data_IF_518384664342
#
_entry.id   IF_518384664342
#
_cell.length_a   1.000
_cell.length_b   1.000
_cell.length_c   1.000
_cell.angle_alpha   90.00
_cell.angle_beta   90.00
_cell.angle_gamma   90.00
#
_symmetry.space_group_name_H-M   'P 1'
#
loop_
_entity.id
_entity.type
_entity.pdbx_description
1 polymer ?
#
# COMPACT_ATOMS: atom_id res chain seq x y z
N UNK A 1 6.95 9.04 -12.73
CA UNK A 1 7.13 8.81 -13.62
C UNK A 1 6.89 7.62 -14.51
N UNK A 2 7.78 5.93 -14.85
CA UNK A 2 7.53 5.37 -14.85
C UNK A 2 6.24 4.74 -14.26
N UNK A 3 5.53 4.82 -13.06
CA UNK A 3 4.47 4.26 -12.67
C UNK A 3 3.35 4.94 -14.02
N UNK A 4 2.87 6.32 -14.26
CA UNK A 4 2.30 6.86 -14.52
C UNK A 4 2.23 6.58 -15.54
N UNK A 5 3.01 6.36 -16.48
CA UNK A 5 3.31 6.24 -17.99
C UNK A 5 2.95 4.52 -18.51
N UNK A 6 3.59 3.55 -17.43
CA UNK A 6 2.70 2.23 -17.55
C UNK A 6 1.49 2.10 -17.85
N UNK A 7 0.70 2.60 -16.56
CA UNK A 7 -0.77 2.86 -16.02
C UNK A 7 -1.39 3.58 -17.08
N UNK A 8 -0.93 4.49 -18.16
CA UNK A 8 -1.67 5.04 -19.29
C UNK A 8 -1.76 4.32 -20.63
N UNK A 9 -0.44 3.30 -20.65
CA UNK A 9 -0.03 2.42 -21.83
C UNK A 9 -1.17 1.57 -21.47
N UNK A 10 -1.75 0.96 -20.47
CA UNK A 10 -2.80 0.02 -20.13
C UNK A 10 -4.48 0.65 -19.64
N UNK A 11 -4.46 1.69 -19.86
CA UNK A 11 -5.70 2.85 -19.19
C UNK A 11 -7.42 1.79 -19.22
N UNK A 12 -7.46 0.84 -20.02
CA UNK A 12 -8.67 0.33 -20.09
C UNK A 12 -8.63 -1.37 -19.35
N UNK A 13 -7.25 -1.55 -18.62
CA UNK A 13 -6.97 -2.89 -18.20
C UNK A 13 -7.33 -2.57 -16.78
N UNK A 14 -8.14 -3.78 -16.14
CA UNK A 14 -7.80 -3.42 -14.88
C UNK A 14 -6.88 -4.23 -14.08
N UNK A 15 -6.14 -3.10 -13.35
CA UNK A 15 -4.69 -3.41 -12.96
C UNK A 15 -4.63 -3.43 -11.28
N UNK A 16 -3.96 -4.10 -10.60
CA UNK A 16 -3.19 -4.76 -9.52
C UNK A 16 -1.41 -3.67 -9.46
N UNK A 17 -1.39 -2.78 -8.49
CA UNK A 17 -0.24 -1.99 -8.37
C UNK A 17 0.55 -2.64 -6.77
N UNK A 18 1.44 -3.45 -7.39
CA UNK A 18 2.26 -3.58 -6.09
C UNK A 18 3.76 -3.81 -5.85
N UNK A 19 3.75 -3.43 -4.19
CA UNK A 19 4.85 -3.09 -3.73
C UNK A 19 5.31 -3.21 -2.65
N UNK A 20 6.02 -3.52 -1.52
CA UNK A 20 6.58 -3.96 -0.44
C UNK A 20 5.85 -3.00 0.68
N UNK A 21 6.49 -2.08 0.45
CA UNK A 21 5.98 -0.83 1.98
C UNK A 21 4.74 -0.62 1.91
N UNK A 22 3.78 -0.29 2.83
CA UNK A 22 2.45 0.37 2.82
C UNK A 22 2.29 1.90 2.47
N UNK A 23 1.53 2.48 1.83
CA UNK A 23 1.41 3.79 1.70
C UNK A 23 0.78 4.20 2.82
N UNK A 24 0.64 3.75 4.02
CA UNK A 24 -0.59 4.20 4.84
C UNK A 24 0.06 3.90 6.30
N UNK A 25 -0.14 4.64 7.25
CA UNK A 25 0.31 4.43 8.62
C UNK A 25 -0.85 3.15 9.32
N UNK A 26 -0.45 1.83 9.67
CA UNK A 26 -1.49 1.17 10.37
C UNK A 26 -1.45 1.00 11.64
N UNK A 27 -1.07 2.03 12.75
CA UNK A 27 -0.89 1.76 14.16
C UNK A 27 0.44 1.44 14.66
N UNK A 28 1.67 0.34 14.29
CA UNK A 28 2.25 -0.33 15.02
C UNK A 28 3.57 0.92 14.46
N UNK A 29 3.62 1.06 15.75
CA UNK A 29 4.93 2.30 15.66
C UNK A 29 6.18 2.03 14.83
N UNK A 30 7.11 0.97 15.03
CA UNK A 30 7.96 -0.06 14.84
C UNK A 30 8.07 -0.13 13.18
N UNK A 31 6.66 -0.33 12.52
CA UNK A 31 6.29 -0.61 11.56
C UNK A 31 6.07 0.87 10.40
N UNK A 32 5.34 1.35 11.11
CA UNK A 32 4.96 2.65 10.81
C UNK A 32 6.20 3.86 10.52
N UNK A 33 7.55 3.77 11.12
CA UNK A 33 8.64 4.17 11.03
C UNK A 33 9.13 3.85 9.70
N UNK A 34 8.58 2.51 8.88
CA UNK A 34 9.71 1.89 8.16
C UNK A 34 8.33 1.61 6.50
N UNK A 35 7.32 2.65 7.16
CA UNK A 35 6.78 2.42 5.85
C UNK A 35 6.98 3.53 4.59
N UNK A 36 6.06 3.17 3.15
CA UNK A 36 6.49 4.01 2.06
C UNK A 36 6.91 5.46 2.58
N UNK A 37 7.90 6.23 2.19
CA UNK A 37 8.41 7.45 1.90
C UNK A 37 7.60 8.01 0.85
N UNK A 38 6.84 9.30 1.43
CA UNK A 38 6.16 10.11 0.20
C UNK A 38 5.08 9.23 -0.27
N UNK A 39 4.32 8.92 0.34
CA UNK A 39 2.97 8.63 0.12
C UNK A 39 2.21 9.41 -0.86
N UNK A 40 2.19 10.61 -0.52
CA UNK A 40 1.65 11.40 -1.76
C UNK A 40 1.89 11.59 -3.16
N UNK A 41 3.12 11.19 -2.99
CA UNK A 41 3.71 10.62 -4.60
C UNK A 41 2.78 9.96 -5.34
N UNK A 42 2.57 8.51 -4.71
CA UNK A 42 1.83 7.48 -5.23
C UNK A 42 0.46 7.64 -5.61
N UNK A 43 -0.24 8.85 -4.75
CA UNK A 43 -1.38 8.56 -4.24
C UNK A 43 -2.04 9.54 -5.65
N UNK A 44 -1.34 10.49 -5.70
CA UNK A 44 -1.74 11.22 -6.98
C UNK A 44 -1.40 10.67 -8.47
N UNK A 45 -1.06 9.40 -7.98
CA UNK A 45 -0.59 9.04 -9.61
C UNK A 45 -2.07 7.66 -9.61
N UNK A 46 -1.92 7.03 -8.60
CA UNK A 46 -3.26 6.14 -8.64
C UNK A 46 -4.45 6.90 -8.67
N UNK A 47 -4.50 7.97 -8.14
CA UNK A 47 -5.54 8.82 -7.69
C UNK A 47 -6.12 9.21 -9.53
N UNK A 48 -5.69 9.20 -10.15
CA UNK A 48 -5.37 9.79 -11.88
C UNK A 48 -6.06 8.45 -12.64
N UNK A 49 -5.44 7.02 -12.36
CA UNK A 49 -6.16 5.72 -13.00
C UNK A 49 -7.23 5.11 -12.43
N UNK A 50 -7.93 5.36 -12.42
CA UNK A 50 -9.86 4.11 -12.18
C UNK A 50 -9.39 3.71 -12.10
N UNK A 51 -8.48 2.63 -13.58
CA UNK A 51 -8.57 1.37 -13.25
C UNK A 51 -7.57 0.28 -12.58
N UNK A 52 -6.65 1.53 -12.05
CA UNK A 52 -6.18 0.27 -11.02
C UNK A 52 -7.31 0.00 -9.82
N UNK A 53 -7.59 -1.55 -9.38
CA UNK A 53 -8.07 -1.70 -8.48
C UNK A 53 -7.97 -2.12 -7.35
N UNK A 54 -6.21 -2.31 -6.98
CA UNK A 54 -5.89 -2.34 -5.42
C UNK A 54 -4.82 -1.98 -5.34
N UNK A 55 -4.16 -1.37 -4.43
CA UNK A 55 -2.43 -1.37 -4.19
C UNK A 55 -2.05 -2.41 -3.48
N UNK A 56 -1.55 -3.39 -3.57
CA UNK A 56 -1.11 -4.41 -2.80
C UNK A 56 0.32 -4.22 -1.79
N UNK A 57 0.57 -4.93 -0.84
CA UNK A 57 1.48 -4.59 0.21
C UNK A 57 1.68 -5.90 0.89
N UNK A 58 3.16 -5.56 1.14
CA UNK A 58 3.35 -6.83 2.33
C UNK A 58 4.20 -6.13 3.80
N UNK A 59 5.29 -6.48 4.07
CA UNK A 59 6.02 -5.58 5.48
C UNK A 59 5.50 -5.94 6.48
N UNK A 60 3.90 -5.82 6.85
CA UNK A 60 3.83 -5.82 8.27
C UNK A 60 3.16 -7.41 8.29
N UNK A 61 3.35 -8.01 7.72
CA UNK A 61 3.06 -9.42 8.19
C UNK A 61 1.97 -9.70 8.69
N UNK A 62 0.54 -8.73 8.27
CA UNK A 62 -0.57 -9.03 8.96
C UNK A 62 -1.75 -8.16 7.59
N UNK A 63 -2.90 -9.16 7.59
CA UNK A 63 -4.29 -8.73 7.31
C UNK A 63 -4.57 -7.24 6.91
N UNK A 64 -4.36 -6.42 6.60
CA UNK A 64 -4.55 -4.88 6.56
C UNK A 64 -5.46 -4.27 5.59
N UNK A 65 -6.28 -3.20 5.82
CA UNK A 65 -7.24 -2.79 4.28
C UNK A 65 -7.25 -1.62 4.76
N UNK A 66 -7.27 -0.43 4.13
CA UNK A 66 -7.80 0.53 3.79
C UNK A 66 -8.23 1.53 2.55
N UNK A 67 -8.61 2.62 2.29
CA UNK A 67 -9.14 3.04 1.74
C UNK A 67 -7.81 4.25 1.32
N UNK A 68 -7.72 4.29 -0.80
CA UNK A 68 -6.37 4.68 -0.80
C UNK A 68 -6.44 4.97 -2.30
N UNK A 69 -6.63 6.81 -2.64
CA UNK A 69 -6.38 7.38 -3.97
C UNK A 69 -7.42 6.66 -4.81
N UNK A 70 -8.37 6.84 -3.76
CA UNK A 70 -9.89 5.98 -4.99
C UNK A 70 -10.16 4.75 -4.99
N UNK A 71 -9.15 3.99 -4.47
CA UNK A 71 -9.17 2.52 -4.16
C UNK A 71 -9.09 1.83 -2.80
N UNK A 72 -8.33 0.16 -2.75
CA UNK A 72 -8.36 0.16 -1.56
C UNK A 72 -6.54 -0.17 -1.61
N UNK A 73 -5.83 0.14 -0.47
CA UNK A 73 -4.28 -0.70 -0.60
C UNK A 73 -4.59 -1.80 0.56
N UNK A 74 -4.17 -2.90 0.44
CA UNK A 74 -4.20 -4.26 1.07
C UNK A 74 -3.07 -4.68 1.25
N UNK A 75 -2.52 -5.32 2.95
CA UNK A 75 -1.46 -5.82 3.08
C UNK A 75 -1.95 -7.36 3.28
N UNK A 76 -1.02 -8.31 2.66
CA UNK A 76 -1.17 -9.62 3.04
C UNK A 76 -0.48 -10.18 4.17
N UNK A 77 -1.28 -11.25 5.01
CA UNK A 77 -0.03 -11.87 5.84
C UNK A 77 0.92 -12.42 5.10
N UNK A 78 1.76 -12.74 6.36
CA UNK A 78 3.25 -13.46 6.37
C UNK A 78 2.72 -14.62 6.12
N UNK A 79 3.72 -15.40 5.27
CA UNK A 79 3.31 -17.06 5.30
C UNK A 79 4.31 -18.21 6.42
N UNK A 80 5.38 -17.52 7.14
CA UNK A 80 5.40 -17.88 9.04
C UNK A 80 5.06 -17.04 9.85
N UNK A 81 6.09 -15.88 10.09
CA UNK A 81 5.54 -15.38 11.46
C UNK A 81 4.51 -13.97 11.32
N UNK A 82 3.98 -13.55 11.87
CA UNK A 82 3.40 -12.65 11.98
C UNK A 82 4.05 -11.69 12.64
N UNK A 83 3.72 -10.59 12.83
CA UNK A 83 4.24 -9.23 13.69
C UNK A 83 3.04 -9.11 14.89
N UNK A 84 3.52 -8.50 15.73
CA UNK A 84 2.37 -8.75 16.62
C UNK A 84 1.51 -7.17 16.87
N UNK A 85 0.42 -7.52 16.83
CA UNK A 85 -0.60 -6.44 17.12
C UNK A 85 -0.46 -5.33 18.69
N UNK A 86 1.04 -4.71 18.41
CA UNK A 86 1.36 -4.13 19.40
C UNK A 86 0.85 -2.75 19.09
N UNK A 87 -0.12 -1.79 19.34
CA UNK A 87 -0.58 -0.28 19.87
C UNK A 87 -0.04 0.22 20.37
N UNK A 88 0.93 0.06 21.56
CA UNK A 88 1.29 0.81 22.15
C UNK A 88 2.32 1.76 21.84
N UNK A 89 2.03 3.32 22.22
CA UNK A 89 2.75 4.24 21.55
C UNK A 89 4.76 4.18 21.52
N UNK A 90 5.16 3.29 22.31
CA UNK A 90 6.16 3.22 22.42
C UNK A 90 7.25 1.68 22.15
N UNK A 91 5.86 1.20 21.70
CA UNK A 91 6.35 -0.10 21.26
C UNK A 91 6.16 -1.42 22.58
#
# INVERSE_FOLDING_TARGET
QWLDQALREAADQPTLVMLHHPPFACGIAHMDRQRLRHPEALEAIIARHPQVERVLCGHLHRSLQTRFAGTLACVAPGVSHQVALDLHPEG
#
